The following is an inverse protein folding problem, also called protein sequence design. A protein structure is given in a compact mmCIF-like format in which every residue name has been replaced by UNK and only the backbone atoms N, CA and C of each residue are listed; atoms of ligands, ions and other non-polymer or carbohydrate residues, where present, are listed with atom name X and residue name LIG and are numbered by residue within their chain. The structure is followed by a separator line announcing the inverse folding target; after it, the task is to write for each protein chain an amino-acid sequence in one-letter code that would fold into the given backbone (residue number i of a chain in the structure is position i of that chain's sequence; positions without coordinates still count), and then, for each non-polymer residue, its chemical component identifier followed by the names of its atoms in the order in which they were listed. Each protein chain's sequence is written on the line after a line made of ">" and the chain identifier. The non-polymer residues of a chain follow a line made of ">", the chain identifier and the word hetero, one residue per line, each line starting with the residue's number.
data_IF_233466605698
#
_entry.id   IF_233466605698
#
_cell.length_a   1.000
_cell.length_b   1.000
_cell.length_c   1.000
_cell.angle_alpha   90.00
_cell.angle_beta   90.00
_cell.angle_gamma   90.00
#
_symmetry.space_group_name_H-M   'P 1'
#
loop_
_entity.id
_entity.type
_entity.pdbx_description
1 polymer ?
#
# COMPACT_ATOMS: atom_id res chain seq x y z
N UNK A 1 -32.52 -3.06 -24.64
CA UNK A 1 -31.67 -2.59 -23.18
C UNK A 1 -30.11 -2.41 -23.26
N UNK A 2 -29.32 -1.32 -23.06
CA UNK A 2 -28.10 -1.27 -23.44
C UNK A 2 -27.63 -1.80 -22.55
N UNK A 3 -26.50 -2.34 -22.86
CA UNK A 3 -25.16 -3.41 -21.86
C UNK A 3 -24.31 -1.96 -22.23
N UNK A 4 -23.76 -1.40 -20.44
CA UNK A 4 -22.77 -0.55 -20.42
C UNK A 4 -21.87 -1.56 -19.76
N UNK A 5 -20.83 -2.32 -20.61
CA UNK A 5 -19.49 -2.52 -20.00
C UNK A 5 -18.42 -1.79 -19.60
N UNK A 6 -17.60 -1.89 -18.33
CA UNK A 6 -17.16 -0.82 -17.96
C UNK A 6 -16.05 -2.42 -17.99
N UNK A 7 -15.06 -2.11 -18.08
CA UNK A 7 -13.46 -3.37 -18.48
C UNK A 7 -12.52 -2.74 -17.47
N UNK A 8 -12.07 -3.22 -16.87
CA UNK A 8 -10.92 -2.33 -15.73
C UNK A 8 -9.61 -3.50 -15.94
N UNK A 9 -8.35 -2.83 -16.20
CA UNK A 9 -7.21 -3.04 -16.25
C UNK A 9 -6.60 -3.44 -15.25
N UNK A 10 -6.00 -4.84 -15.26
CA UNK A 10 -5.20 -4.98 -14.74
C UNK A 10 -3.53 -5.97 -14.96
N UNK A 11 -2.99 -5.59 -14.56
CA UNK A 11 -1.58 -5.74 -14.80
C UNK A 11 -0.86 -6.63 -15.12
N UNK A 12 -0.16 -7.24 -15.86
CA UNK A 12 0.11 -8.77 -15.86
C UNK A 12 2.26 -8.86 -15.23
N UNK A 13 0.86 -10.13 -13.97
CA UNK A 13 2.55 -11.20 -14.07
C UNK A 13 2.00 -12.49 -13.83
N UNK A 14 2.89 -13.38 -15.09
CA UNK A 14 2.30 -14.61 -15.49
C UNK A 14 0.97 -15.37 -16.13
N UNK A 15 1.32 -15.00 -17.04
CA UNK A 15 0.73 -15.74 -18.83
C UNK A 15 -0.45 -16.85 -17.91
N UNK A 16 -1.87 -16.17 -18.19
CA UNK A 16 -3.12 -16.52 -18.57
C UNK A 16 -4.06 -15.29 -18.53
N UNK A 17 -4.61 -15.39 -19.41
CA UNK A 17 -5.77 -14.06 -19.28
C UNK A 17 -6.78 -14.83 -18.82
N UNK A 18 -7.58 -14.63 -17.81
CA UNK A 18 -8.87 -14.79 -16.93
C UNK A 18 -9.62 -14.03 -17.52
N UNK A 19 -10.84 -13.28 -18.24
CA UNK A 19 -11.48 -12.27 -18.45
C UNK A 19 -12.84 -12.67 -17.44
N UNK A 20 -12.78 -12.17 -16.29
CA UNK A 20 -14.25 -12.59 -15.82
C UNK A 20 -14.96 -11.42 -16.17
N UNK A 21 -15.92 -11.99 -16.45
CA UNK A 21 -17.35 -10.85 -17.31
C UNK A 21 -18.46 -11.55 -15.90
N UNK A 22 -18.14 -10.87 -15.11
CA UNK A 22 -20.06 -10.98 -13.83
C UNK A 22 -20.97 -9.92 -14.88
N UNK A 23 -21.76 -11.23 -15.55
CA UNK A 23 -23.26 -10.52 -15.77
C UNK A 23 -24.53 -10.42 -14.73
N UNK A 24 -25.09 -10.05 -14.89
CA UNK A 24 -26.41 -9.99 -13.86
C UNK A 24 -27.60 -10.44 -14.36
N UNK A 25 -28.56 -10.85 -14.40
CA UNK A 25 -29.84 -11.33 -15.28
C UNK A 25 -30.68 -11.63 -14.28
N UNK A 26 -32.27 -11.00 -14.33
CA UNK A 26 -32.95 -11.16 -13.36
C UNK A 26 -34.48 -11.94 -13.86
N UNK A 27 -34.06 -13.15 -13.49
CA UNK A 27 -35.77 -13.81 -13.65
C UNK A 27 -36.43 -14.54 -12.41
N UNK A 28 -37.58 -14.11 -12.27
CA UNK A 28 -38.62 -14.34 -11.05
C UNK A 28 -37.77 -14.00 -9.82
N UNK A 29 -37.96 -12.70 -9.59
CA UNK A 29 -37.31 -12.25 -8.12
C UNK A 29 -36.34 -12.40 -7.51
N UNK A 30 -35.37 -13.15 -7.65
CA UNK A 30 -34.26 -13.49 -6.89
C UNK A 30 -32.94 -13.09 -7.78
N UNK A 31 -32.13 -12.39 -7.52
CA UNK A 31 -30.67 -12.29 -8.36
C UNK A 31 -29.74 -13.45 -8.13
N UNK A 32 -29.53 -14.34 -9.71
CA UNK A 32 -28.79 -15.62 -9.15
C UNK A 32 -27.38 -15.28 -10.35
N UNK A 33 -26.49 -14.98 -9.30
CA UNK A 33 -25.42 -15.01 -10.09
C UNK A 33 -24.22 -16.03 -10.57
N UNK A 34 -24.58 -16.50 -11.92
CA UNK A 34 -23.95 -17.44 -12.80
C UNK A 34 -22.80 -17.34 -13.27
N UNK A 35 -21.59 -17.93 -12.62
CA UNK A 35 -20.40 -18.59 -13.88
C UNK A 35 -20.41 -19.97 -14.79
N UNK A 36 -19.82 -19.64 -15.88
CA UNK A 36 -20.47 -20.22 -16.82
C UNK A 36 -18.86 -20.48 -17.30
N UNK A 37 -18.13 -21.64 -16.90
CA UNK A 37 -16.51 -21.43 -17.22
C UNK A 37 -17.24 -22.80 -18.56
N UNK A 38 -16.72 -21.94 -19.45
CA UNK A 38 -16.19 -23.26 -21.00
C UNK A 38 -14.66 -24.12 -20.70
N UNK A 39 -15.06 -24.92 -20.77
CA UNK A 39 -13.92 -26.26 -20.33
C UNK A 39 -12.86 -26.32 -21.48
N UNK A 40 -11.31 -26.06 -21.56
CA UNK A 40 -10.45 -26.82 -21.86
C UNK A 40 -9.58 -27.67 -21.27
N UNK A 41 -9.40 -28.82 -21.61
CA UNK A 41 -8.47 -30.11 -21.20
C UNK A 41 -7.48 -29.72 -19.84
N UNK A 42 -8.30 -31.11 -18.91
CA UNK A 42 -6.93 -32.24 -18.79
C UNK A 42 -6.16 -31.80 -17.84
N UNK A 43 -6.40 -31.68 -16.28
CA UNK A 43 -5.87 -31.92 -15.14
C UNK A 43 -6.59 -31.71 -13.98
N UNK A 44 -7.34 -32.36 -13.09
CA UNK A 44 -8.05 -31.91 -12.11
C UNK A 44 -7.40 -31.44 -11.18
N UNK A 45 -7.33 -30.15 -11.16
CA UNK A 45 -7.00 -29.11 -9.75
C UNK A 45 -7.67 -29.92 -8.55
N UNK A 46 -6.27 -30.24 -7.58
CA UNK A 46 -6.44 -30.43 -6.95
C UNK A 46 -6.95 -29.31 -5.74
N UNK A 47 -8.55 -28.88 -5.58
CA UNK A 47 -8.84 -28.44 -4.59
C UNK A 47 -8.01 -27.88 -3.34
N UNK A 48 -6.89 -26.77 -3.67
CA UNK A 48 -6.22 -26.43 -2.04
C UNK A 48 -7.46 -25.70 -1.47
N UNK A 49 -8.58 -26.06 -0.69
CA UNK A 49 -9.35 -25.15 -0.15
C UNK A 49 -8.38 -23.77 0.13
N UNK A 50 -8.62 -22.89 0.19
CA UNK A 50 -8.14 -21.48 0.66
C UNK A 50 -8.49 -21.86 1.99
N UNK A 51 -7.74 -21.50 3.31
CA UNK A 51 -8.35 -21.85 4.06
C UNK A 51 -9.64 -20.65 4.54
N UNK A 52 -10.35 -21.16 4.62
CA UNK A 52 -11.51 -20.11 5.06
C UNK A 52 -11.21 -19.85 6.11
N UNK A 53 -10.84 -18.37 6.55
CA UNK A 53 -10.10 -17.41 7.60
C UNK A 53 -12.08 -18.07 8.41
N UNK A 54 -11.32 -18.70 9.68
CA UNK A 54 -11.90 -18.87 10.61
C UNK A 54 -12.51 -17.90 11.80
N UNK A 55 -12.33 -16.40 11.04
CA UNK A 55 -11.82 -15.15 12.09
C UNK A 55 -13.15 -14.58 11.79
N UNK A 56 -14.34 -15.29 11.19
CA UNK A 56 -15.77 -14.82 10.84
C UNK A 56 -16.12 -14.51 12.34
N UNK A 57 -16.12 -13.71 13.32
CA UNK A 57 -16.26 -13.80 14.32
C UNK A 57 -17.73 -14.29 14.79
N UNK A 58 -17.66 -15.58 15.70
CA UNK A 58 -18.80 -15.90 15.60
C UNK A 58 -19.17 -15.55 17.09
N UNK A 59 -20.63 -15.32 17.19
CA UNK A 59 -21.84 -14.78 17.85
C UNK A 59 -21.73 -15.26 19.37
N UNK A 60 -20.68 -16.03 19.63
CA UNK A 60 -20.30 -16.78 20.47
C UNK A 60 -19.81 -15.83 21.96
N UNK A 61 -18.52 -15.25 21.01
CA UNK A 61 -17.86 -14.56 21.94
C UNK A 61 -18.04 -13.19 22.11
N UNK A 62 -19.78 -12.66 21.69
CA UNK A 62 -20.01 -11.56 21.93
C UNK A 62 -20.33 -11.32 23.18
N UNK A 63 -19.77 -10.23 23.99
CA UNK A 63 -19.91 -9.47 25.35
C UNK A 63 -21.61 -9.47 25.76
N UNK A 64 -22.39 -9.34 24.59
CA UNK A 64 -23.66 -9.00 24.77
C UNK A 64 -24.07 -10.71 25.39
N UNK A 65 -23.73 -11.49 24.95
CA UNK A 65 -23.93 -12.74 25.76
C UNK A 65 -23.87 -13.33 27.19
N UNK A 66 -22.98 -12.71 27.66
CA UNK A 66 -22.94 -12.70 29.25
C UNK A 66 -23.52 -11.75 29.87
N UNK A 67 -24.16 -10.85 29.28
CA UNK A 67 -24.85 -9.61 29.79
C UNK A 67 -26.38 -9.69 29.18
N UNK A 68 -26.85 -11.25 29.08
CA UNK A 68 -28.59 -11.65 29.11
C UNK A 68 -29.41 -11.01 30.13
N UNK A 69 -28.85 -11.19 31.15
CA UNK A 69 -29.56 -11.20 32.65
C UNK A 69 -29.57 -9.75 33.34
N UNK A 70 -28.66 -8.79 32.67
CA UNK A 70 -28.58 -7.48 33.38
C UNK A 70 -29.32 -6.59 32.67
N UNK A 71 -29.81 -6.28 33.28
CA UNK A 71 -31.37 -4.86 32.94
C UNK A 71 -30.86 -3.64 31.94
N UNK A 72 -29.41 -3.21 32.32
CA UNK A 72 -28.83 -2.29 31.94
C UNK A 72 -28.02 -2.63 30.77
N UNK A 73 -27.67 -4.22 30.58
CA UNK A 73 -26.51 -4.50 29.56
C UNK A 73 -25.38 -3.64 29.52
N UNK A 74 -24.76 -2.96 30.85
CA UNK A 74 -23.92 -2.43 30.93
C UNK A 74 -23.84 -0.71 30.86
N UNK A 75 -24.66 -0.52 30.56
CA UNK A 75 -24.91 1.43 30.22
C UNK A 75 -25.38 2.21 31.36
N UNK A 76 -25.09 1.79 32.77
CA UNK A 76 -25.52 2.07 33.91
C UNK A 76 -27.11 2.47 34.64
N UNK A 77 -27.45 2.70 35.16
CA UNK A 77 -28.62 2.85 36.21
C UNK A 77 -29.72 4.23 35.43
N UNK A 78 -28.88 5.26 35.61
CA UNK A 78 -28.99 6.70 35.68
C UNK A 78 -28.56 6.90 34.23
N UNK A 79 -27.36 7.44 33.72
CA UNK A 79 -27.40 8.00 32.75
C UNK A 79 -28.08 7.21 31.44
N UNK A 80 -28.14 5.97 31.08
CA UNK A 80 -28.41 4.98 30.26
C UNK A 80 -27.92 5.34 28.73
N UNK A 81 -27.91 4.26 27.94
CA UNK A 81 -27.73 5.01 26.46
C UNK A 81 -28.95 5.22 25.82
N UNK A 82 -28.86 6.56 25.15
CA UNK A 82 -29.30 7.53 24.24
C UNK A 82 -28.90 7.71 22.99
N UNK A 83 -29.69 8.22 22.06
CA UNK A 83 -29.14 8.09 20.78
C UNK A 83 -28.27 8.82 20.27
N UNK A 84 -28.03 10.20 20.63
CA UNK A 84 -27.20 11.36 20.34
C UNK A 84 -26.69 12.05 21.34
N UNK A 85 -26.31 11.62 22.35
CA UNK A 85 -26.11 13.10 23.63
C UNK A 85 -24.91 14.41 23.28
N UNK A 86 -24.45 13.81 22.47
CA UNK A 86 -23.33 15.00 22.09
C UNK A 86 -23.24 15.58 20.42
N UNK A 87 -24.52 15.08 20.18
CA UNK A 87 -24.70 15.52 18.61
C UNK A 87 -24.56 13.81 17.72
N UNK A 88 -24.24 14.42 16.47
CA UNK A 88 -23.62 13.28 15.47
C UNK A 88 -22.67 13.47 14.59
N UNK A 89 -21.81 12.91 14.57
CA UNK A 89 -20.52 12.59 14.19
C UNK A 89 -19.63 13.91 14.89
N UNK A 90 -18.84 14.79 14.09
CA UNK A 90 -17.48 15.76 14.55
C UNK A 90 -18.47 17.11 14.96
N UNK A 91 -19.49 16.45 15.01
CA UNK A 91 -20.26 18.21 15.99
C UNK A 91 -20.06 18.34 17.29
N UNK A 92 -19.89 20.34 17.13
CA UNK A 92 -19.55 20.61 18.31
C UNK A 92 -18.10 20.86 18.40
N UNK A 93 -17.18 20.25 18.08
CA UNK A 93 -15.93 20.52 17.77
C UNK A 93 -15.52 21.64 18.51
N UNK A 94 -15.89 22.83 18.04
CA UNK A 94 -15.26 24.34 19.02
C UNK A 94 -16.16 24.96 19.92
N UNK A 95 -17.26 23.52 20.28
CA UNK A 95 -18.24 24.05 21.47
C UNK A 95 -17.97 23.15 22.43
N UNK A 96 -18.55 22.28 22.48
CA UNK A 96 -18.89 21.53 23.92
C UNK A 96 -18.09 20.25 23.90
N UNK A 97 -17.00 20.00 22.46
CA UNK A 97 -15.98 18.90 22.24
C UNK A 97 -15.05 19.59 22.02
N UNK A 98 -14.62 21.01 22.64
CA UNK A 98 -13.62 21.65 22.33
C UNK A 98 -12.35 20.97 23.05
N UNK A 99 -12.27 20.76 24.18
CA UNK A 99 -11.45 19.85 25.06
C UNK A 99 -10.46 18.60 24.13
N UNK A 100 -11.84 18.01 23.53
CA UNK A 100 -11.57 16.45 22.88
C UNK A 100 -10.32 16.93 21.50
N UNK A 101 -10.97 18.24 20.86
CA UNK A 101 -10.37 18.61 19.24
C UNK A 101 -9.12 19.78 19.47
N UNK A 102 -8.97 20.17 20.40
CA UNK A 102 -7.51 20.66 21.12
C UNK A 102 -6.63 19.71 21.83
N UNK A 103 -7.04 18.72 22.74
CA UNK A 103 -5.96 17.63 23.28
C UNK A 103 -5.44 16.96 22.16
N UNK A 104 -5.96 16.06 21.52
CA UNK A 104 -5.63 14.89 20.54
C UNK A 104 -5.58 15.35 19.20
N UNK A 105 -6.06 16.58 18.39
CA UNK A 105 -6.37 16.76 17.09
C UNK A 105 -5.97 18.38 16.90
N UNK A 106 -4.71 18.84 17.46
CA UNK A 106 -4.47 20.44 17.27
C UNK A 106 -4.61 20.46 15.85
N UNK A 107 -4.92 21.38 15.14
CA UNK A 107 -4.75 21.79 14.00
C UNK A 107 -5.89 21.18 13.35
N UNK A 108 -7.13 21.00 13.63
CA UNK A 108 -7.85 20.24 12.91
C UNK A 108 -8.65 21.49 12.21
N UNK A 109 -8.95 22.67 13.08
CA UNK A 109 -9.65 23.51 12.58
C UNK A 109 -8.60 24.74 11.89
N UNK A 110 -8.98 25.37 10.82
CA UNK A 110 -8.24 26.29 10.27
C UNK A 110 -7.84 25.80 8.53
N UNK A 111 -7.36 26.94 8.66
CA UNK A 111 -6.47 27.03 6.51
C UNK A 111 -5.21 26.58 6.37
N UNK A 112 -4.59 25.85 6.07
CA UNK A 112 -2.82 25.84 5.29
C UNK A 112 -2.88 25.94 4.14
N UNK A 113 -1.79 26.42 3.59
CA UNK A 113 -0.84 26.00 2.25
C UNK A 113 -2.28 26.44 1.07
N UNK A 114 -1.70 26.37 -0.19
CA UNK A 114 -2.38 26.28 -1.35
C UNK A 114 -2.92 25.18 -1.67
N UNK A 115 -4.03 26.10 -2.87
CA UNK A 115 -4.78 24.94 -3.08
C UNK A 115 -4.06 24.24 -4.35
N UNK A 116 -3.62 23.10 -4.79
CA UNK A 116 -3.31 22.71 -5.93
C UNK A 116 -4.45 21.92 -6.78
N UNK A 117 -4.92 22.51 -7.92
CA UNK A 117 -6.30 22.21 -8.48
C UNK A 117 -5.50 20.76 -9.49
N UNK A 118 -6.42 19.73 -9.65
CA UNK A 118 -6.16 18.38 -10.38
C UNK A 118 -5.21 17.64 -10.10
N UNK A 119 -5.26 17.61 -9.23
CA UNK A 119 -3.60 16.56 -8.19
C UNK A 119 -3.51 15.78 -9.20
N UNK A 120 -2.19 15.68 -10.22
CA UNK A 120 -1.92 14.60 -10.97
C UNK A 120 -0.61 13.77 -9.98
N UNK A 121 -1.18 12.77 -9.61
CA UNK A 121 -0.30 11.95 -8.25
C UNK A 121 0.84 11.40 -8.85
N UNK A 122 0.99 11.13 -10.36
CA UNK A 122 2.00 10.19 -11.07
C UNK A 122 2.99 11.03 -11.09
N UNK A 123 2.90 12.16 -11.78
CA UNK A 123 4.04 13.33 -11.73
C UNK A 123 4.99 14.05 -10.84
N UNK A 124 4.28 13.91 -9.44
CA UNK A 124 5.13 14.36 -8.26
C UNK A 124 5.70 13.35 -7.71
N UNK A 125 5.46 12.23 -8.24
CA UNK A 125 6.26 11.02 -7.56
C UNK A 125 7.59 10.93 -7.69
N UNK A 126 8.48 10.64 -6.65
CA UNK A 126 9.73 10.10 -6.68
C UNK A 126 10.46 9.48 -5.54
N UNK A 127 10.50 8.36 -6.21
CA UNK A 127 10.50 6.81 -5.93
C UNK A 127 12.34 7.04 -5.06
N UNK A 128 12.13 7.57 -3.72
CA UNK A 128 13.80 7.67 -3.77
C UNK A 128 14.59 6.38 -2.85
N UNK A 129 15.76 6.19 -2.49
CA UNK A 129 16.92 5.13 -2.05
C UNK A 129 18.01 5.78 -1.46
N UNK A 130 18.51 5.35 -0.75
CA UNK A 130 19.23 5.43 0.31
C UNK A 130 20.36 4.76 0.05
N UNK A 131 21.83 5.09 -0.07
CA UNK A 131 22.78 4.53 -0.56
C UNK A 131 23.18 3.00 0.30
N UNK A 132 22.92 3.01 1.43
CA UNK A 132 22.96 1.90 2.02
C UNK A 132 22.34 0.74 1.55
N UNK A 133 21.60 0.97 0.86
CA UNK A 133 20.70 -0.06 0.13
C UNK A 133 21.17 -0.58 -1.61
N UNK A 134 21.83 0.14 -1.78
CA UNK A 134 21.98 0.49 -3.13
C UNK A 134 23.22 -1.21 -3.66
N UNK A 135 23.38 -1.92 -2.71
CA UNK A 135 23.62 -3.19 -2.99
C UNK A 135 22.62 -4.82 -2.82
N UNK A 136 21.79 -4.30 -2.30
CA UNK A 136 20.92 -5.04 -2.32
C UNK A 136 19.73 -5.24 -3.02
N UNK A 137 20.08 -4.35 -4.67
CA UNK A 137 19.16 -4.27 -6.00
C UNK A 137 20.09 -5.03 -6.39
N UNK A 138 21.37 -5.53 -6.13
CA UNK A 138 22.14 -6.59 -6.82
C UNK A 138 22.19 -7.88 -6.17
N UNK A 139 22.24 -8.65 -7.18
CA UNK A 139 22.39 -10.32 -6.58
C UNK A 139 23.78 -10.72 -5.83
N UNK A 140 23.77 -11.54 -4.55
CA UNK A 140 24.45 -11.82 -3.80
C UNK A 140 26.04 -12.50 -4.49
N UNK A 141 25.55 -13.25 -5.53
CA UNK A 141 26.43 -13.94 -6.43
C UNK A 141 27.09 -12.90 -7.56
N UNK A 142 26.75 -11.73 -7.92
CA UNK A 142 27.20 -10.66 -8.31
C UNK A 142 28.36 -9.59 -7.60
N UNK A 143 27.63 -9.81 -6.29
CA UNK A 143 28.22 -8.76 -5.17
C UNK A 143 29.75 -9.45 -5.02
N UNK A 144 29.65 -10.80 -4.67
CA UNK A 144 31.07 -12.35 -4.77
C UNK A 144 31.79 -11.73 -6.02
N UNK A 145 31.31 -11.83 -6.87
CA UNK A 145 32.25 -11.48 -8.53
C UNK A 145 32.96 -10.41 -8.24
N UNK A 146 32.37 -9.24 -8.04
CA UNK A 146 33.23 -8.16 -7.93
C UNK A 146 33.89 -7.90 -6.84
N UNK A 147 33.97 -8.51 -5.73
CA UNK A 147 34.33 -8.46 -4.60
C UNK A 147 36.05 -8.51 -4.89
N UNK A 148 36.50 -10.01 -5.57
CA UNK A 148 37.71 -10.25 -6.06
C UNK A 148 38.68 -9.62 -7.57
N UNK A 149 37.28 -8.44 -8.24
CA UNK A 149 37.81 -8.45 -9.62
C UNK A 149 37.42 -6.74 -9.75
N UNK A 150 38.71 -5.62 -9.43
CA UNK A 150 38.97 -4.31 -9.07
C UNK A 150 38.81 -3.94 -10.64
N UNK A 151 38.63 -4.50 -11.73
CA UNK A 151 38.99 -3.65 -12.70
C UNK A 151 37.88 -3.59 -13.95
N UNK A 152 36.97 -4.10 -13.28
CA UNK A 152 35.05 -3.34 -13.30
C UNK A 152 34.21 -3.35 -12.67
N UNK A 153 33.67 -2.35 -12.46
CA UNK A 153 32.57 -2.23 -11.61
C UNK A 153 31.11 -2.10 -11.76
N UNK A 154 30.68 -2.68 -10.99
CA UNK A 154 29.24 -3.36 -11.29
C UNK A 154 28.54 -1.63 -11.64
N UNK A 155 27.46 -1.72 -12.07
CA UNK A 155 27.44 -0.69 -12.78
C UNK A 155 25.20 -1.07 -12.16
N UNK A 156 24.93 -0.14 -11.38
CA UNK A 156 24.19 -0.13 -10.37
C UNK A 156 22.37 0.81 -11.08
N UNK A 157 21.71 0.26 -11.82
CA UNK A 157 20.51 1.24 -12.17
C UNK A 157 19.51 1.01 -11.31
N UNK A 158 19.78 2.46 -10.96
CA UNK A 158 18.56 2.64 -9.93
C UNK A 158 17.05 2.66 -10.59
N UNK A 159 17.22 3.27 -11.65
CA UNK A 159 15.89 3.58 -12.68
C UNK A 159 15.11 2.58 -13.12
N UNK A 160 15.70 1.01 -13.67
CA UNK A 160 15.47 0.01 -13.20
C UNK A 160 14.71 -1.05 -12.21
N UNK A 161 15.07 -0.46 -10.77
CA UNK A 161 14.37 -0.78 -9.89
C UNK A 161 13.41 -0.09 -9.41
N UNK A 162 12.89 0.86 -10.06
CA UNK A 162 11.83 2.00 -10.41
C UNK A 162 11.96 3.08 -9.09
N UNK A 163 13.45 3.27 -8.82
CA UNK A 163 13.54 4.55 -7.90
C UNK A 163 14.56 5.37 -9.12
N UNK A 164 14.50 6.57 -8.44
CA UNK A 164 14.57 8.08 -9.40
C UNK A 164 15.38 8.45 -8.34
N UNK A 165 15.69 8.73 -7.08
CA UNK A 165 16.28 9.99 -6.14
C UNK A 165 17.43 8.53 -5.56
N UNK A 166 18.49 8.86 -5.51
CA UNK A 166 19.09 8.38 -4.37
C UNK A 166 19.98 9.69 -3.38
N UNK A 167 19.43 8.93 -1.85
CA UNK A 167 19.71 10.16 -0.84
C UNK A 167 20.82 9.05 -0.16
N UNK A 168 21.67 10.40 0.62
CA UNK A 168 23.14 10.11 1.33
C UNK A 168 22.92 9.62 2.61
N UNK A 169 21.94 8.58 3.48
CA UNK A 169 21.80 7.73 4.46
C UNK A 169 22.87 6.65 4.19
N UNK A 170 23.66 6.64 5.67
CA UNK A 170 24.11 5.41 5.66
C UNK A 170 25.67 4.97 5.39
N UNK A 171 26.41 4.23 5.19
CA UNK A 171 27.29 4.35 4.25
C UNK A 171 27.50 2.90 3.42
N UNK A 172 28.05 3.22 2.58
CA UNK A 172 28.46 2.16 1.92
C UNK A 172 30.02 1.45 2.18
N UNK A 173 30.36 0.26 1.46
CA UNK A 173 30.92 -0.50 1.76
C UNK A 173 32.34 -0.33 0.47
N UNK A 174 33.60 0.05 0.87
CA UNK A 174 34.79 0.01 0.04
C UNK A 174 35.00 0.06 -1.13
N UNK A 175 33.93 -0.62 -1.54
CA UNK A 175 33.65 -1.23 -3.46
C UNK A 175 33.69 -0.51 -4.42
N UNK A 176 34.31 0.03 -5.28
CA UNK A 176 33.48 0.75 -6.37
C UNK A 176 32.30 0.56 -6.91
N UNK A 177 31.73 1.33 -7.30
CA UNK A 177 29.96 1.33 -7.88
C UNK A 177 29.72 2.85 -8.86
N UNK A 178 29.22 2.26 -10.06
CA UNK A 178 28.96 2.93 -10.93
C UNK A 178 27.23 3.11 -10.55
N UNK A 179 26.83 4.29 -9.94
CA UNK A 179 24.95 4.33 -9.87
C UNK A 179 24.78 5.31 -10.97
N UNK A 180 23.45 4.99 -11.49
CA UNK A 180 22.78 5.56 -12.72
C UNK A 180 21.34 6.06 -11.85
N UNK A 181 21.13 7.52 -11.86
CA UNK A 181 19.87 7.99 -11.54
C UNK A 181 19.33 9.23 -11.71
N UNK A 182 18.21 9.71 -11.87
CA UNK A 182 17.85 11.09 -11.97
C UNK A 182 18.39 11.81 -11.41
N UNK A 183 18.48 11.64 -9.52
CA UNK A 183 18.57 13.19 -9.03
C UNK A 183 19.94 12.13 -7.94
N UNK A 184 20.71 12.93 -7.56
CA UNK A 184 21.34 12.99 -6.28
C UNK A 184 21.44 13.76 -5.29
N UNK A 185 21.58 13.93 -3.99
CA UNK A 185 21.80 14.50 -3.16
C UNK A 185 23.45 14.73 -2.83
N UNK A 186 24.03 16.33 -2.84
CA UNK A 186 25.37 16.36 -2.52
C UNK A 186 26.02 15.14 -1.76
N UNK A 187 25.54 15.07 -0.44
CA UNK A 187 25.78 13.68 0.47
C UNK A 187 26.41 12.43 -0.52
N UNK A 188 25.08 12.04 -0.79
CA UNK A 188 25.35 10.96 -1.75
C UNK A 188 26.44 10.75 -2.92
N UNK A 189 26.92 12.06 -3.42
CA UNK A 189 27.93 12.02 -4.39
C UNK A 189 28.98 11.72 -3.80
N UNK A 190 29.24 12.81 -2.67
CA UNK A 190 30.44 13.09 -1.96
C UNK A 190 30.96 11.10 -1.35
N UNK A 191 29.93 10.57 -0.74
CA UNK A 191 29.88 9.17 -0.39
C UNK A 191 30.13 8.21 -1.42
N UNK A 192 29.72 8.28 -2.88
CA UNK A 192 29.62 7.56 -3.77
C UNK A 192 31.31 7.43 -4.31
N UNK A 193 31.73 9.20 -4.20
CA UNK A 193 33.16 8.92 -4.90
C UNK A 193 34.06 8.80 -4.11
N UNK A 194 33.49 9.03 -2.29
CA UNK A 194 34.63 8.47 -1.48
C UNK A 194 34.91 7.06 -1.79
N UNK A 195 34.01 6.22 -2.00
CA UNK A 195 33.81 5.09 -2.50
C UNK A 195 34.45 4.30 -3.17
N UNK A 196 34.83 4.93 -3.72
CA UNK A 196 35.97 5.13 -5.36
C UNK A 196 34.89 4.89 -7.28
N UNK A 197 33.95 5.06 -6.17
CA UNK A 197 32.41 5.09 -7.30
C UNK A 197 32.18 6.52 -8.21
N UNK A 198 31.55 6.36 -9.42
CA UNK A 198 31.26 7.10 -9.94
C UNK A 198 29.34 7.43 -10.17
N UNK A 199 29.09 8.89 -10.00
CA UNK A 199 27.24 9.09 -10.28
C UNK A 199 27.20 9.36 -11.74
N UNK A 200 26.46 8.90 -12.34
CA UNK A 200 25.60 9.02 -13.49
C UNK A 200 24.34 9.61 -13.56
N UNK A 201 24.45 10.57 -13.97
CA UNK A 201 22.31 11.04 -14.22
C UNK A 201 22.37 10.78 -15.72
N UNK A 202 21.19 9.86 -15.83
CA UNK A 202 20.04 9.80 -16.63
C UNK A 202 18.80 10.18 -16.62
N UNK A 203 18.84 10.53 -18.20
CA UNK A 203 17.37 11.59 -18.43
C UNK A 203 16.09 11.23 -17.99
#
# INVERSE_FOLDING_TARGET
>A
MEKSTRAWVASLLGGSVVAFACGIHRSHGWWRCYSVACRLKGRRPRIVEAPVDLRTMTTRFKKSRKMHAHRKRGHGRIGKHRKHPGGCGNSGGQHHHRINFDKYHPGYFGKVGMRNFHLIKHGKVIPTINVERLWSLVSEQTRLFYKDKTDKAPVIDVMKAGYMKVLGKGQLPEQPVIVKARYFTKEAEEKIKAAGGVCVLCA
#
